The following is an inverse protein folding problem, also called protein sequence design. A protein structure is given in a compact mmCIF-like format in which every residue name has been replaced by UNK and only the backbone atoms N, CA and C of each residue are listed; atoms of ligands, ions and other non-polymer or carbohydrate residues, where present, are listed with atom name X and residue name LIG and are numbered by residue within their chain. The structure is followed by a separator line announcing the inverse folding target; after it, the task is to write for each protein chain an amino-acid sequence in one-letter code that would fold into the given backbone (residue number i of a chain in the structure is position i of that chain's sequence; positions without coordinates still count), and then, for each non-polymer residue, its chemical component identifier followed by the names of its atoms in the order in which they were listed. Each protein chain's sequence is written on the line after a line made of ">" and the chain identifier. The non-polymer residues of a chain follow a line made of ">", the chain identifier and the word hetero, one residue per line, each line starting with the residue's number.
data_IF_317155463551
#
_entry.id   IF_317155463551
#
_cell.length_a   1.000
_cell.length_b   1.000
_cell.length_c   1.000
_cell.angle_alpha   90.00
_cell.angle_beta   90.00
_cell.angle_gamma   90.00
#
_symmetry.space_group_name_H-M   'P 1'
#
loop_
_entity.id
_entity.type
_entity.pdbx_description
1 polymer ?
#
# COMPACT_ATOMS: atom_id res chain seq x y z
N UNK A 1 15.38 1.36 16.24
CA UNK A 1 16.99 2.15 16.63
C UNK A 1 17.78 0.64 15.76
N UNK A 2 17.48 -0.15 16.24
CA UNK A 2 18.92 -1.07 15.69
C UNK A 2 18.68 -1.57 13.95
N UNK A 3 18.09 -1.25 13.54
CA UNK A 3 18.39 -1.53 11.92
C UNK A 3 18.80 -0.37 11.41
N UNK A 4 20.16 0.36 11.36
CA UNK A 4 20.46 1.05 10.23
C UNK A 4 20.32 0.50 8.67
N UNK A 5 19.51 0.02 8.76
CA UNK A 5 18.86 -0.32 7.18
C UNK A 5 18.68 0.62 6.04
N UNK A 6 19.21 1.11 5.05
CA UNK A 6 18.19 1.59 3.80
C UNK A 6 17.04 1.11 3.58
N UNK A 7 16.56 -0.09 3.65
CA UNK A 7 15.26 -0.59 3.84
C UNK A 7 14.68 -0.95 4.52
N UNK A 8 13.57 -1.16 5.29
CA UNK A 8 12.98 -1.86 6.04
C UNK A 8 11.29 -2.36 5.54
N UNK A 9 11.38 -3.42 5.32
CA UNK A 9 9.72 -4.20 4.63
C UNK A 9 9.61 -4.86 5.84
N UNK A 10 8.03 -4.31 5.87
CA UNK A 10 7.31 -4.82 6.94
C UNK A 10 5.57 -5.27 6.62
N UNK A 11 5.92 -6.69 6.68
CA UNK A 11 4.01 -7.13 6.29
C UNK A 11 3.74 -6.84 7.75
N UNK A 12 2.26 -7.30 7.36
CA UNK A 12 1.36 -6.87 8.69
C UNK A 12 0.00 -7.07 7.95
N UNK A 13 -1.01 -7.60 8.57
CA UNK A 13 -2.10 -7.93 8.04
C UNK A 13 -3.11 -6.93 8.16
N UNK A 14 -4.34 -7.19 8.05
CA UNK A 14 -5.57 -5.49 8.24
C UNK A 14 -5.58 -5.65 9.22
N UNK A 15 -6.22 -4.97 9.89
CA UNK A 15 -6.14 -4.82 11.50
C UNK A 15 -4.98 -4.80 12.52
N UNK A 16 -3.76 -5.09 12.23
CA UNK A 16 -2.46 -5.45 12.74
C UNK A 16 -2.35 -3.80 13.18
N UNK A 17 -2.41 -2.60 13.01
CA UNK A 17 -2.19 -1.15 13.28
C UNK A 17 -0.94 -0.98 12.37
N UNK A 18 -0.83 -1.36 10.97
CA UNK A 18 -0.11 -0.51 10.46
C UNK A 18 0.42 0.99 10.07
N UNK A 19 -1.01 1.72 10.26
CA UNK A 19 -1.67 3.06 10.08
C UNK A 19 -0.70 3.85 11.56
N UNK A 20 -1.27 2.82 12.37
CA UNK A 20 -0.69 3.68 13.95
C UNK A 20 0.54 3.65 14.03
N UNK A 21 1.05 1.91 13.10
CA UNK A 21 2.90 2.02 13.54
C UNK A 21 3.56 3.66 13.10
N UNK A 22 3.08 4.13 11.69
CA UNK A 22 3.18 4.88 10.60
C UNK A 22 3.28 5.87 11.53
N UNK A 23 2.02 6.69 11.92
CA UNK A 23 1.45 7.74 12.85
C UNK A 23 2.57 8.30 13.87
N UNK A 24 2.72 6.94 14.92
CA UNK A 24 3.66 6.97 15.90
C UNK A 24 5.07 7.05 15.34
N UNK A 25 5.46 6.60 14.56
CA UNK A 25 6.62 7.24 13.92
C UNK A 25 7.23 8.33 13.46
N UNK A 26 6.22 8.57 12.88
CA UNK A 26 6.02 10.05 11.92
C UNK A 26 6.28 11.10 13.15
N UNK A 27 5.41 11.18 14.50
CA UNK A 27 5.64 11.68 15.90
C UNK A 27 6.72 11.42 16.45
N UNK A 28 7.58 10.38 16.37
CA UNK A 28 8.94 10.29 17.11
C UNK A 28 10.01 10.94 16.14
N UNK A 29 9.66 11.06 14.80
CA UNK A 29 10.81 11.97 13.89
C UNK A 29 10.70 13.32 13.52
N UNK A 30 9.53 13.92 14.01
CA UNK A 30 9.34 15.30 13.71
C UNK A 30 7.62 14.90 14.71
N UNK A 31 8.09 15.70 16.05
CA UNK A 31 7.08 16.04 16.93
C UNK A 31 6.69 17.19 16.46
N UNK A 32 5.34 17.22 17.03
CA UNK A 32 4.23 18.51 16.69
C UNK A 32 4.65 19.44 17.81
N UNK A 33 5.52 20.64 17.34
CA UNK A 33 5.46 21.82 18.68
C UNK A 33 4.15 22.22 19.41
N UNK A 34 4.06 22.32 20.80
CA UNK A 34 2.83 22.50 21.41
C UNK A 34 3.30 24.03 21.05
N UNK A 35 2.17 24.55 20.33
CA UNK A 35 1.09 25.95 20.24
C UNK A 35 1.30 26.71 18.79
N UNK A 36 2.49 25.70 17.78
CA UNK A 36 2.13 26.30 16.61
C UNK A 36 0.40 25.93 15.82
N UNK A 37 -0.20 26.81 15.24
CA UNK A 37 -1.00 27.16 14.47
C UNK A 37 -0.29 26.10 13.55
N UNK A 38 -1.05 25.77 12.97
CA UNK A 38 -0.69 24.71 11.31
C UNK A 38 -0.61 25.66 10.22
N UNK A 39 0.77 26.64 10.37
CA UNK A 39 1.11 26.95 8.61
C UNK A 39 1.81 26.11 8.30
N UNK A 40 0.90 26.19 6.89
CA UNK A 40 1.73 25.15 5.54
C UNK A 40 3.67 25.00 6.52
N UNK A 41 3.33 24.12 7.13
CA UNK A 41 5.15 23.76 7.03
C UNK A 41 5.94 23.86 6.52
N UNK A 42 7.16 24.89 6.17
CA UNK A 42 7.98 25.05 4.97
C UNK A 42 8.45 23.54 4.78
N UNK A 43 8.61 22.90 3.49
CA UNK A 43 9.19 21.58 2.88
C UNK A 43 10.21 21.36 3.04
N UNK A 44 11.05 22.21 3.33
CA UNK A 44 12.60 22.57 4.27
C UNK A 44 13.14 21.89 5.19
N UNK A 45 11.64 22.09 6.42
CA UNK A 45 12.01 21.68 7.81
C UNK A 45 11.57 20.09 7.82
N UNK A 46 10.36 19.62 7.15
CA UNK A 46 10.24 18.08 7.12
C UNK A 46 11.35 17.15 6.81
N UNK A 47 11.34 16.35 7.73
CA UNK A 47 12.38 14.66 7.60
C UNK A 47 11.81 13.60 7.35
N UNK A 48 10.57 13.79 6.79
CA UNK A 48 9.80 12.31 6.64
C UNK A 48 8.73 12.86 5.72
N UNK A 49 8.53 12.07 4.47
CA UNK A 49 7.54 11.86 3.33
C UNK A 49 7.07 10.89 3.83
N UNK A 50 5.77 11.44 3.94
CA UNK A 50 4.67 10.34 3.90
C UNK A 50 3.58 9.85 3.35
N UNK A 51 3.39 8.59 2.83
CA UNK A 51 2.10 8.05 1.90
C UNK A 51 1.14 7.19 2.50
N UNK A 52 -0.05 7.11 2.55
CA UNK A 52 -1.23 6.23 2.61
C UNK A 52 -1.89 6.12 1.64
N UNK A 53 -1.90 4.73 1.37
CA UNK A 53 -3.08 4.64 0.66
C UNK A 53 -4.86 5.06 1.12
N UNK A 54 -4.76 5.33 1.96
CA UNK A 54 -5.91 6.58 2.47
C UNK A 54 -5.77 7.88 2.21
N UNK A 55 -6.38 7.91 1.12
CA UNK A 55 -6.13 9.33 0.68
C UNK A 55 -7.18 10.50 1.22
N UNK A 56 -7.66 10.24 2.13
CA UNK A 56 -8.26 11.46 3.03
C UNK A 56 -7.78 12.64 3.46
N UNK A 57 -6.17 12.57 3.54
CA UNK A 57 -5.26 13.65 4.07
C UNK A 57 -4.70 14.36 2.80
N UNK A 58 -5.11 14.18 1.40
CA UNK A 58 -4.35 15.06 0.47
C UNK A 58 -5.81 14.84 -0.55
N UNK A 59 -6.97 14.19 -0.59
CA UNK A 59 -7.93 14.10 -1.77
C UNK A 59 -8.76 13.88 -1.40
N UNK A 60 -10.09 14.69 -1.65
CA UNK A 60 -11.24 14.51 -1.35
C UNK A 60 -12.33 14.91 -2.31
N UNK A 61 -13.38 14.16 -3.06
CA UNK A 61 -14.24 14.03 -3.55
C UNK A 61 -15.07 15.21 -3.18
N UNK A 62 -15.45 16.35 -4.19
CA UNK A 62 -16.64 16.73 -4.83
C UNK A 62 -17.25 16.88 -5.75
N UNK A 63 -18.43 15.51 -5.01
CA UNK A 63 -19.46 15.20 -5.95
C UNK A 63 -20.66 16.03 -6.20
N UNK A 64 -20.29 17.34 -6.32
CA UNK A 64 -21.60 18.46 -6.88
C UNK A 64 -22.65 18.16 -6.14
N UNK A 65 -22.70 17.99 -5.13
CA UNK A 65 -24.62 17.41 -5.12
C UNK A 65 -25.59 18.38 -5.64
N UNK A 66 -25.38 19.36 -5.70
CA UNK A 66 -26.28 20.17 -6.03
C UNK A 66 -27.25 20.07 -7.83
N UNK A 67 -25.67 20.13 -8.24
CA UNK A 67 -25.84 19.54 -10.07
C UNK A 67 -25.88 18.39 -10.45
N UNK A 68 -25.60 17.53 -9.42
CA UNK A 68 -24.71 16.22 -9.79
C UNK A 68 -24.26 16.28 -11.52
N UNK A 69 -22.95 17.26 -12.09
CA UNK A 69 -22.88 17.60 -13.53
C UNK A 69 -21.19 16.88 -13.38
N UNK A 70 -21.14 17.64 -12.73
CA UNK A 70 -19.26 18.04 -12.54
C UNK A 70 -18.56 17.20 -11.38
N UNK A 71 -18.39 15.82 -11.06
CA UNK A 71 -17.38 15.69 -10.11
C UNK A 71 -16.48 15.62 -9.95
N UNK A 72 -15.51 16.10 -9.28
CA UNK A 72 -14.07 16.51 -8.96
C UNK A 72 -13.32 16.42 -7.88
N UNK A 73 -12.30 15.44 -8.16
CA UNK A 73 -11.16 15.44 -6.78
C UNK A 73 -10.32 16.70 -6.34
N UNK A 74 -10.38 17.36 -5.46
CA UNK A 74 -10.18 18.01 -4.76
C UNK A 74 -9.03 17.98 -3.96
N UNK A 75 -7.76 19.19 -4.52
CA UNK A 75 -6.36 18.97 -3.63
C UNK A 75 -6.24 19.64 -2.68
N UNK A 76 -6.17 19.28 -1.29
CA UNK A 76 -5.75 19.57 -0.25
C UNK A 76 -4.39 20.22 -0.28
N UNK A 77 -4.35 21.59 -0.22
CA UNK A 77 -3.12 22.54 0.25
C UNK A 77 -2.22 22.09 0.81
N UNK A 78 -1.14 21.71 0.02
CA UNK A 78 0.12 20.78 1.41
C UNK A 78 1.55 21.44 0.69
N UNK A 79 2.53 21.28 1.28
CA UNK A 79 3.86 22.07 0.27
C UNK A 79 4.16 20.90 0.00
N UNK A 80 3.60 19.50 -0.70
CA UNK A 80 4.48 18.72 -1.14
C UNK A 80 3.39 18.51 -2.38
N UNK A 81 2.04 18.62 -2.61
CA UNK A 81 1.43 19.29 -4.10
C UNK A 81 1.49 20.03 -4.40
N UNK A 82 1.69 21.10 -3.82
CA UNK A 82 2.46 22.41 -4.30
C UNK A 82 3.61 22.09 -5.05
N UNK A 83 4.76 21.75 -4.61
CA UNK A 83 5.73 21.81 -4.90
C UNK A 83 6.29 20.95 -6.50
N UNK A 84 5.24 19.95 -6.31
CA UNK A 84 5.16 19.07 -7.41
C UNK A 84 4.19 18.98 -8.38
N UNK A 85 3.69 19.68 -8.27
CA UNK A 85 2.57 20.46 -9.43
C UNK A 85 3.19 21.69 -9.96
N UNK A 86 2.65 22.75 -9.17
CA UNK A 86 3.08 24.02 -9.48
C UNK A 86 4.39 24.32 -9.51
N UNK A 87 5.63 23.93 -8.91
CA UNK A 87 7.03 24.44 -8.76
C UNK A 87 7.91 23.41 -10.00
N UNK A 88 7.59 22.28 -9.64
CA UNK A 88 8.03 21.29 -10.61
C UNK A 88 7.33 20.83 -12.40
N UNK A 89 5.72 21.11 -12.08
CA UNK A 89 5.16 21.31 -13.46
C UNK A 89 4.71 19.30 -14.09
N UNK A 90 4.97 18.73 -13.31
CA UNK A 90 4.90 17.04 -12.97
C UNK A 90 3.56 16.40 -13.56
N UNK A 91 2.57 17.86 -13.52
CA UNK A 91 1.06 17.49 -14.08
C UNK A 91 1.03 16.26 -15.50
N UNK A 92 2.04 16.42 -16.50
CA UNK A 92 1.63 15.71 -17.47
C UNK A 92 2.53 13.98 -17.08
N UNK A 93 3.53 14.26 -16.54
CA UNK A 93 4.12 13.12 -15.99
C UNK A 93 3.05 12.16 -15.20
N UNK A 94 2.27 12.71 -14.19
CA UNK A 94 1.59 11.89 -13.04
C UNK A 94 0.28 11.17 -13.96
N UNK A 95 -0.04 12.31 -15.33
CA UNK A 95 -0.96 11.57 -15.96
C UNK A 95 -1.00 10.64 -16.79
N UNK A 96 0.77 10.71 -17.13
CA UNK A 96 1.14 9.72 -18.16
C UNK A 96 1.25 8.45 -16.64
N UNK A 97 1.63 8.56 -16.12
CA UNK A 97 1.88 7.29 -14.79
C UNK A 97 0.38 6.96 -14.67
N UNK A 98 -0.84 7.47 -14.43
CA UNK A 98 -2.01 7.29 -13.88
C UNK A 98 -2.85 6.68 -15.17
N UNK A 99 -2.33 7.13 -16.26
CA UNK A 99 -3.13 6.38 -17.13
C UNK A 99 -1.94 4.90 -17.58
N UNK A 100 -1.07 4.68 -17.32
CA UNK A 100 -0.27 3.19 -17.40
C UNK A 100 -0.94 2.45 -16.57
N UNK A 101 -0.88 2.65 -15.41
CA UNK A 101 -1.54 1.79 -14.25
C UNK A 101 -3.25 1.68 -14.55
N UNK A 102 -3.71 2.15 -15.61
CA UNK A 102 -5.48 2.06 -15.51
C UNK A 102 -5.64 2.09 -17.03
N UNK A 103 -5.62 2.92 -17.62
CA UNK A 103 -6.51 3.21 -18.95
C UNK A 103 -5.57 4.81 -19.92
N UNK A 104 -5.35 4.04 -20.79
CA UNK A 104 -4.89 5.14 -21.88
C UNK A 104 -6.20 6.23 -22.23
N UNK A 105 -7.03 5.54 -22.07
CA UNK A 105 -8.41 6.58 -22.11
C UNK A 105 -9.17 7.43 -20.91
N UNK A 106 -8.29 7.15 -20.02
CA UNK A 106 -8.51 7.81 -18.84
C UNK A 106 -7.91 8.64 -18.53
N UNK A 107 -8.24 9.96 -19.03
CA UNK A 107 -7.27 11.52 -18.77
C UNK A 107 -7.54 12.07 -17.15
N UNK A 108 -6.34 12.79 -16.45
CA UNK A 108 -6.55 13.48 -15.36
C UNK A 108 -6.54 14.83 -16.20
N UNK A 109 -7.31 16.08 -15.59
CA UNK A 109 -7.39 17.10 -16.14
C UNK A 109 -7.27 18.20 -15.01
N UNK A 110 -6.02 18.73 -14.48
CA UNK A 110 -6.00 19.76 -13.65
C UNK A 110 -6.25 21.10 -13.90
N UNK A 111 -6.78 21.66 -12.31
CA UNK A 111 -7.17 22.87 -12.69
C UNK A 111 -5.76 23.83 -12.75
N UNK A 112 -6.42 25.27 -13.74
CA UNK A 112 -4.99 26.00 -13.83
C UNK A 112 -4.73 26.80 -12.48
N UNK A 113 -5.39 25.81 -11.22
CA UNK A 113 -4.63 26.66 -9.82
C UNK A 113 -3.99 25.38 -9.10
N UNK A 114 -4.34 24.03 -9.52
CA UNK A 114 -3.89 22.50 -9.25
C UNK A 114 -4.73 22.50 -8.03
N UNK A 115 -5.91 22.98 -7.81
CA UNK A 115 -6.97 22.89 -6.45
C UNK A 115 -7.78 21.68 -6.26
N UNK A 116 -7.86 21.38 -8.18
CA UNK A 116 -8.94 20.24 -8.55
C UNK A 116 -8.44 19.59 -9.55
N UNK A 117 -8.79 17.91 -9.85
CA UNK A 117 -8.71 17.35 -11.03
C UNK A 117 -9.97 16.65 -11.06
N UNK A 118 -10.21 16.78 -12.76
CA UNK A 118 -11.32 16.24 -13.33
C UNK A 118 -10.91 14.87 -13.67
N UNK A 119 -11.80 14.02 -14.62
CA UNK A 119 -11.33 12.96 -15.53
C UNK A 119 -12.33 13.22 -16.47
N UNK A 120 -11.79 12.29 -17.44
CA UNK A 120 -12.71 12.06 -18.87
C UNK A 120 -12.25 10.54 -19.23
N UNK A 121 -12.57 10.23 -19.97
CA UNK A 121 -12.64 8.88 -20.44
C UNK A 121 -12.79 8.87 -22.29
N UNK A 122 -12.13 8.62 -22.95
CA UNK A 122 -12.60 8.57 -24.52
C UNK A 122 -13.58 7.05 -24.62
N UNK A 123 -14.32 7.59 -25.52
CA UNK A 123 -15.45 6.77 -25.59
C UNK A 123 -14.54 6.57 -27.75
N UNK A 124 -15.32 5.80 -27.82
CA UNK A 124 -14.89 5.39 -29.33
C UNK A 124 -15.19 6.24 -30.33
N UNK A 125 -14.89 6.42 -31.00
CA UNK A 125 -14.87 7.43 -32.09
C UNK A 125 -14.45 9.18 -31.78
N UNK A 126 -13.24 9.22 -30.76
CA UNK A 126 -13.05 10.26 -30.54
C UNK A 126 -14.09 11.56 -29.39
N UNK A 127 -15.12 10.59 -29.32
CA UNK A 127 -15.90 11.22 -28.30
C UNK A 127 -15.19 11.50 -26.65
N UNK A 128 -15.12 12.00 -25.99
CA UNK A 128 -14.70 12.40 -24.69
C UNK A 128 -16.09 12.92 -23.97
N UNK A 129 -16.04 11.75 -22.99
CA UNK A 129 -16.95 11.85 -21.41
C UNK A 129 -16.14 12.42 -20.78
N UNK A 130 -16.69 14.09 -20.62
CA UNK A 130 -16.07 14.80 -19.53
C UNK A 130 -16.19 14.55 -17.88
N UNK A 131 -15.61 14.88 -17.17
CA UNK A 131 -16.30 14.81 -15.38
C UNK A 131 -16.59 13.39 -14.86
N UNK A 132 -16.32 12.42 -15.44
CA UNK A 132 -16.05 11.40 -14.97
C UNK A 132 -16.26 10.98 -13.33
N UNK A 133 -16.71 10.02 -12.74
CA UNK A 133 -16.52 9.77 -11.26
C UNK A 133 -15.04 8.45 -11.64
N UNK A 134 -13.99 8.31 -11.01
CA UNK A 134 -13.01 7.15 -11.16
C UNK A 134 -13.76 6.10 -10.68
N UNK A 135 -13.20 4.63 -10.07
CA UNK A 135 -13.46 4.02 -9.10
C UNK A 135 -12.05 4.39 -8.03
N UNK A 136 -12.13 3.93 -7.01
CA UNK A 136 -11.88 3.55 -5.37
C UNK A 136 -10.50 3.18 -6.48
N UNK A 137 -10.05 1.97 -7.17
CA UNK A 137 -9.30 1.62 -7.31
C UNK A 137 -8.15 2.91 -8.30
N UNK A 138 -9.26 3.16 -9.20
CA UNK A 138 -8.24 4.22 -9.97
C UNK A 138 -7.98 5.68 -9.23
N UNK A 139 -8.77 5.86 -8.16
CA UNK A 139 -8.39 6.69 -7.31
C UNK A 139 -6.89 6.45 -6.27
N UNK A 140 -6.85 5.62 -5.95
CA UNK A 140 -5.69 5.08 -5.32
C UNK A 140 -4.48 5.06 -6.70
N UNK A 141 -4.72 4.34 -7.58
CA UNK A 141 -3.56 4.54 -8.71
C UNK A 141 -3.65 6.47 -9.29
N UNK A 142 -4.06 6.84 -9.35
CA UNK A 142 -3.77 8.59 -9.49
C UNK A 142 -2.92 9.19 -8.24
N UNK A 143 -3.45 8.61 -7.10
CA UNK A 143 -2.78 9.42 -5.54
C UNK A 143 -1.64 8.71 -5.90
N UNK A 144 -1.15 7.54 -5.81
CA UNK A 144 0.11 6.71 -5.87
C UNK A 144 0.88 7.47 -7.22
N UNK A 145 0.37 7.95 -8.30
CA UNK A 145 1.21 8.78 -9.38
C UNK A 145 1.49 10.13 -8.82
N UNK A 146 0.46 10.73 -7.93
CA UNK A 146 1.53 11.77 -7.71
C UNK A 146 2.54 11.71 -6.70
N UNK A 147 2.85 10.53 -6.12
CA UNK A 147 3.36 10.32 -5.00
C UNK A 147 4.59 9.33 -5.39
N UNK A 148 4.73 9.76 -6.41
CA UNK A 148 5.74 8.58 -7.09
C UNK A 148 5.99 9.33 -8.22
N UNK A 149 5.52 10.41 -8.66
CA UNK A 149 6.44 11.94 -9.41
C UNK A 149 7.15 12.10 -7.87
N UNK A 150 6.76 12.89 -6.85
CA UNK A 150 7.32 13.77 -5.78
C UNK A 150 8.49 12.36 -5.44
N UNK A 151 8.19 11.20 -5.49
CA UNK A 151 9.41 10.28 -4.90
C UNK A 151 10.66 10.35 -5.90
N UNK A 152 10.76 10.42 -6.86
CA UNK A 152 11.40 10.47 -8.32
C UNK A 152 12.21 11.29 -8.06
N UNK A 153 11.49 12.63 -7.92
CA UNK A 153 11.73 14.08 -7.35
C UNK A 153 12.94 14.21 -6.65
N UNK A 154 12.53 13.83 -5.77
CA UNK A 154 13.20 13.23 -4.13
C UNK A 154 14.30 12.77 -4.33
N UNK A 155 13.96 11.79 -4.85
CA UNK A 155 15.55 10.96 -5.03
C UNK A 155 16.50 11.75 -5.86
N UNK A 156 16.08 12.28 -7.12
CA UNK A 156 16.82 13.09 -7.86
C UNK A 156 17.91 14.21 -7.36
N UNK A 157 17.16 14.73 -6.57
CA UNK A 157 17.62 16.24 -5.66
C UNK A 157 18.53 15.33 -4.48
N UNK A 158 18.32 14.63 -4.00
CA UNK A 158 19.14 14.14 -2.84
C UNK A 158 20.57 13.23 -3.67
N UNK A 159 20.32 12.83 -4.70
CA UNK A 159 21.51 12.08 -5.37
C UNK A 159 22.51 12.91 -6.04
N UNK A 160 22.53 14.51 -5.61
CA UNK A 160 23.25 15.37 -6.05
C UNK A 160 24.09 15.51 -4.64
N UNK A 161 25.33 15.38 -4.85
CA UNK A 161 25.72 15.18 -3.31
C UNK A 161 26.46 16.41 -2.51
N UNK A 162 26.57 17.80 -3.38
CA UNK A 162 26.58 18.99 -3.04
C UNK A 162 25.64 19.61 -3.03
N UNK A 163 25.28 20.19 -1.73
CA UNK A 163 23.64 20.31 -1.46
C UNK A 163 23.27 21.92 -2.45
N UNK A 164 24.42 22.74 -2.63
CA UNK A 164 24.19 24.31 -3.38
C UNK A 164 24.01 23.86 -4.36
N UNK A 165 24.47 23.08 -4.90
CA UNK A 165 24.01 22.18 -6.43
C UNK A 165 22.63 21.41 -7.09
N UNK A 166 21.62 21.42 -6.11
CA UNK A 166 20.55 20.88 -6.15
C UNK A 166 19.74 22.00 -6.53
N UNK A 167 18.72 21.66 -7.17
CA UNK A 167 17.79 22.79 -7.71
C UNK A 167 16.68 23.33 -6.49
N UNK A 168 16.52 22.38 -5.59
CA UNK A 168 15.76 23.04 -4.30
C UNK A 168 16.68 22.25 -2.65
N UNK A 169 16.40 22.99 -2.07
CA UNK A 169 17.05 23.12 -0.88
C UNK A 169 15.29 22.79 0.16
N UNK A 170 14.81 21.83 -0.70
CA UNK A 170 13.59 21.70 0.27
C UNK A 170 13.93 21.00 1.34
N UNK A 171 14.64 19.73 0.31
CA UNK A 171 14.61 17.83 0.70
C UNK A 171 16.18 18.08 1.92
N UNK A 172 16.94 19.26 1.86
CA UNK A 172 17.93 18.78 2.62
C UNK A 172 18.37 18.19 4.01
N UNK A 173 16.92 18.17 4.47
CA UNK A 173 16.35 17.44 6.14
C UNK A 173 15.93 16.46 5.78
N UNK A 174 15.71 15.50 4.37
CA UNK A 174 14.99 14.55 4.64
C UNK A 174 15.46 13.40 5.15
N UNK A 175 14.92 12.52 5.71
CA UNK A 175 15.57 11.48 6.62
C UNK A 175 15.05 10.43 5.94
N UNK A 176 13.46 10.19 5.71
CA UNK A 176 13.03 9.07 5.76
C UNK A 176 11.83 9.28 4.17
N UNK A 177 11.22 7.83 4.11
CA UNK A 177 9.73 7.41 3.26
C UNK A 177 9.60 6.73 4.05
N UNK A 178 8.18 7.00 3.85
CA UNK A 178 7.51 5.77 5.23
C UNK A 178 6.32 6.01 3.75
N UNK A 179 6.03 4.92 3.34
CA UNK A 179 5.36 3.44 2.14
C UNK A 179 4.42 2.78 3.30
N UNK A 180 3.06 2.99 3.58
CA UNK A 180 1.43 2.75 4.51
C UNK A 180 1.01 1.77 3.43
N UNK A 181 0.83 0.79 3.45
CA UNK A 181 0.01 0.12 2.37
C UNK A 181 -0.17 0.44 1.15
N UNK A 182 0.61 0.59 -0.06
CA UNK A 182 0.12 1.25 -1.42
C UNK A 182 -0.57 0.46 -2.36
N UNK A 183 -0.71 -0.44 -1.81
CA UNK A 183 -1.56 -1.46 -3.12
C UNK A 183 -2.70 -1.66 -2.27
N UNK A 184 -4.11 -0.88 -1.65
CA UNK A 184 -5.07 -1.65 -1.56
C UNK A 184 -6.22 -2.06 -2.12
N UNK A 185 -5.97 -1.55 -3.66
CA UNK A 185 -7.06 -1.67 -4.09
C UNK A 185 -6.82 -1.99 -5.98
N UNK A 186 -5.19 -2.77 -6.37
CA UNK A 186 -4.83 -2.72 -7.28
C UNK A 186 -4.88 -4.16 -7.70
N UNK A 187 -5.03 -4.89 -8.70
CA UNK A 187 -5.22 -6.30 -9.26
C UNK A 187 -3.86 -7.14 -9.43
N UNK A 188 -3.47 -7.89 -9.53
CA UNK A 188 -2.38 -9.03 -9.16
C UNK A 188 -1.32 -8.02 -10.34
N UNK A 189 -1.47 -8.16 -11.67
CA UNK A 189 -0.54 -7.50 -12.50
C UNK A 189 0.37 -5.96 -12.11
N UNK A 190 -0.75 -5.03 -11.54
CA UNK A 190 -0.47 -3.60 -11.84
C UNK A 190 0.03 -3.65 -10.03
N UNK A 191 0.29 -4.60 -9.58
CA UNK A 191 0.72 -4.53 -8.21
C UNK A 191 1.85 -4.95 -8.07
N UNK A 192 2.54 -6.10 -8.96
CA UNK A 192 3.71 -6.87 -9.37
C UNK A 192 4.43 -5.69 -9.77
N UNK A 193 4.20 -4.95 -11.11
CA UNK A 193 4.94 -3.96 -11.47
C UNK A 193 5.09 -2.37 -10.31
N UNK A 194 3.89 -2.42 -9.82
CA UNK A 194 4.30 -1.06 -8.63
C UNK A 194 5.24 -1.86 -8.36
N UNK A 195 5.27 -2.78 -7.76
CA UNK A 195 6.52 -3.21 -6.55
C UNK A 195 7.82 -3.14 -6.79
N UNK A 196 7.73 -3.80 -8.72
CA UNK A 196 9.07 -3.55 -9.35
C UNK A 196 10.11 -2.11 -9.73
N UNK A 197 9.22 -1.20 -9.67
CA UNK A 197 8.52 0.01 -10.42
C UNK A 197 9.35 0.75 -8.90
N UNK A 198 8.59 0.85 -7.71
CA UNK A 198 9.31 1.55 -6.26
C UNK A 198 10.44 0.44 -6.12
N UNK A 199 10.51 -0.85 -6.08
CA UNK A 199 12.11 -1.36 -5.69
C UNK A 199 13.52 -0.31 -6.86
N UNK A 200 12.89 -0.05 -8.25
CA UNK A 200 14.20 0.67 -9.14
C UNK A 200 13.99 2.10 -8.41
N UNK A 201 13.41 2.43 -7.82
CA UNK A 201 13.50 4.05 -7.25
C UNK A 201 13.89 3.57 -6.30
N UNK A 202 13.85 2.80 -5.22
CA UNK A 202 14.91 2.78 -3.71
C UNK A 202 16.05 2.27 -4.10
N UNK A 203 16.20 1.62 -5.06
CA UNK A 203 17.72 1.07 -5.40
C UNK A 203 18.52 2.33 -6.37
N UNK A 204 17.86 3.37 -6.97
CA UNK A 204 18.55 4.93 -7.58
C UNK A 204 19.30 5.50 -6.66
N UNK A 205 18.38 5.68 -5.10
CA UNK A 205 18.33 6.54 -4.31
C UNK A 205 20.25 6.26 -4.25
N UNK A 206 20.97 7.03 -4.06
CA UNK A 206 22.00 6.85 -3.56
C UNK A 206 22.56 8.11 -2.31
N UNK A 207 22.05 8.52 -2.02
CA UNK A 207 22.22 9.29 -0.23
C UNK A 207 21.76 8.08 0.84
N UNK A 208 21.44 8.98 1.89
CA UNK A 208 21.23 8.33 3.49
C UNK A 208 19.69 8.59 3.48
N UNK A 209 18.77 8.73 2.55
CA UNK A 209 17.41 8.58 2.32
C UNK A 209 16.95 6.84 2.70
N UNK A 210 16.14 6.47 4.34
CA UNK A 210 15.76 5.40 4.69
C UNK A 210 14.67 5.63 4.19
N UNK A 211 13.93 3.85 3.89
CA UNK A 211 12.63 3.40 3.14
C UNK A 211 11.90 2.52 3.98
N UNK A 212 10.85 2.83 4.81
CA UNK A 212 9.77 2.02 5.26
C UNK A 212 8.81 1.80 4.89
N UNK A 213 8.88 0.60 4.29
CA UNK A 213 7.55 -0.07 3.61
C UNK A 213 6.58 -1.22 4.14
N UNK A 214 5.66 -1.05 4.40
CA UNK A 214 4.82 -1.58 5.20
C UNK A 214 3.74 -2.30 4.34
N UNK A 215 3.39 -3.66 4.28
CA UNK A 215 2.17 -3.88 3.32
C UNK A 215 1.29 -4.82 3.88
N UNK A 216 -0.27 -5.43 3.84
CA UNK A 216 -0.59 -6.75 3.90
C UNK A 216 -0.46 -7.83 2.67
N UNK A 217 -0.41 -7.08 1.55
CA UNK A 217 -0.30 -7.87 0.57
C UNK A 217 1.02 -8.76 0.36
N UNK A 218 0.22 -10.18 0.37
CA UNK A 218 1.91 -11.26 0.33
C UNK A 218 2.74 -10.83 -1.06
N UNK A 219 1.86 -10.71 -2.41
CA UNK A 219 2.43 -10.76 -3.45
C UNK A 219 2.94 -9.93 -3.43
N UNK A 220 2.92 -8.43 -3.12
CA UNK A 220 3.82 -7.15 -3.09
C UNK A 220 4.87 -7.39 -2.40
N UNK A 221 4.62 -7.89 -1.25
CA UNK A 221 5.58 -8.06 -0.33
C UNK A 221 6.66 -9.49 -0.92
N UNK A 222 6.72 -10.32 -1.59
CA UNK A 222 7.73 -10.88 -2.04
C UNK A 222 8.02 -10.67 -3.14
N UNK A 223 7.23 -10.02 -4.08
CA UNK A 223 8.30 -9.19 -5.07
C UNK A 223 9.22 -7.97 -4.36
N UNK A 224 9.22 -7.03 -4.00
CA UNK A 224 9.65 -6.59 -3.16
C UNK A 224 10.95 -6.95 -2.16
N UNK A 225 10.47 -8.11 -1.56
CA UNK A 225 11.64 -8.93 -0.85
C UNK A 225 12.77 -9.17 -1.92
N UNK A 226 12.42 -9.89 -3.01
CA UNK A 226 13.37 -10.14 -3.87
C UNK A 226 14.22 -9.49 -4.86
N UNK A 227 13.21 -8.04 -5.01
CA UNK A 227 13.77 -7.25 -5.91
C UNK A 227 15.25 -6.39 -5.19
N UNK A 228 14.28 -6.02 -3.75
CA UNK A 228 15.49 -5.20 -3.02
C UNK A 228 16.56 -6.32 -2.68
N UNK A 229 16.55 -7.59 -3.21
CA UNK A 229 17.46 -8.58 -2.35
C UNK A 229 17.46 -8.82 -0.70
N UNK A 230 16.51 -8.30 0.08
CA UNK A 230 16.35 -8.43 0.99
C UNK A 230 16.51 -9.62 1.84
N UNK A 231 17.51 -9.90 2.73
CA UNK A 231 17.83 -10.66 3.90
C UNK A 231 17.13 -10.72 4.88
N UNK A 232 16.51 -9.62 5.51
CA UNK A 232 16.11 -9.43 6.91
C UNK A 232 14.51 -8.51 6.51
N UNK A 233 13.08 -9.19 6.51
CA UNK A 233 12.08 -8.36 7.09
C UNK A 233 11.39 -8.27 8.21
N UNK A 234 10.32 -8.01 8.54
CA UNK A 234 9.80 -7.62 9.71
C UNK A 234 7.99 -8.36 9.56
N UNK A 235 7.45 -8.66 10.71
CA UNK A 235 6.55 -9.13 10.36
C UNK A 235 5.93 -8.45 12.07
N UNK A 236 4.72 -7.61 11.86
CA UNK A 236 3.77 -6.98 12.44
C UNK A 236 2.30 -7.83 13.48
N UNK A 237 2.93 -7.76 14.52
CA UNK A 237 1.50 -8.70 14.85
C UNK A 237 0.94 -8.01 16.26
N UNK A 238 -0.35 -7.84 16.34
CA UNK A 238 -1.15 -7.32 17.59
C UNK A 238 -1.46 -8.85 18.31
N UNK A 239 -1.57 -8.75 19.64
CA UNK A 239 -1.98 -9.84 20.94
C UNK A 239 -3.16 -9.66 21.27
N UNK A 240 -3.70 -10.49 21.61
CA UNK A 240 -5.06 -10.53 22.42
C UNK A 240 -5.09 -9.29 23.40
N UNK A 241 -4.45 -9.15 24.26
CA UNK A 241 -3.62 -8.02 25.48
C UNK A 241 -3.56 -6.77 24.83
N UNK A 242 -4.50 -6.75 23.32
CA UNK A 242 -3.80 -5.05 22.75
C UNK A 242 -2.26 -4.88 22.71
N UNK A 243 -1.38 -5.21 23.33
CA UNK A 243 0.18 -5.58 22.50
C UNK A 243 0.44 -5.60 21.36
N UNK A 244 2.00 -5.14 20.88
CA UNK A 244 2.61 -5.28 19.52
C UNK A 244 3.56 -5.83 19.59
N UNK A 245 4.26 -6.82 18.47
CA UNK A 245 5.30 -6.97 18.23
C UNK A 245 5.34 -6.74 16.77
N UNK A 246 6.85 -6.34 16.90
CA UNK A 246 8.01 -6.14 15.38
C UNK A 246 8.86 -7.49 15.35
N UNK A 247 8.37 -8.63 15.18
CA UNK A 247 9.11 -10.02 15.07
C UNK A 247 9.96 -9.75 13.82
N UNK A 248 11.59 -10.07 13.58
CA UNK A 248 12.40 -9.87 12.81
C UNK A 248 12.21 -11.33 12.23
N UNK A 249 12.30 -11.50 10.67
CA UNK A 249 12.10 -12.71 10.01
C UNK A 249 13.19 -12.48 9.05
N UNK A 250 14.01 -13.54 8.89
CA UNK A 250 15.44 -14.33 8.35
C UNK A 250 15.32 -15.19 7.30
N UNK A 251 15.63 -14.90 5.83
CA UNK A 251 15.88 -15.61 4.83
C UNK A 251 15.34 -15.53 3.58
N UNK A 252 15.02 -16.43 3.33
CA UNK A 252 14.11 -15.92 1.34
C UNK A 252 12.86 -16.07 2.03
N UNK A 253 12.15 -15.00 0.81
CA UNK A 253 10.84 -14.58 0.84
C UNK A 253 10.00 -16.59 1.13
N UNK A 254 10.40 -17.44 0.52
CA UNK A 254 9.80 -18.75 0.50
C UNK A 254 9.93 -19.05 2.05
N UNK A 255 11.00 -19.17 2.76
CA UNK A 255 11.57 -19.25 4.19
C UNK A 255 10.49 -18.75 5.49
N UNK A 256 11.22 -17.50 5.00
CA UNK A 256 10.67 -16.20 6.01
C UNK A 256 9.28 -15.54 6.10
N UNK A 257 9.04 -15.85 5.00
CA UNK A 257 7.21 -15.39 5.19
C UNK A 257 6.86 -16.14 3.63
N UNK A 258 5.92 -17.15 3.81
CA UNK A 258 5.32 -17.60 3.33
C UNK A 258 3.61 -17.64 3.53
N UNK A 259 2.39 -16.57 2.88
CA UNK A 259 1.03 -16.79 3.84
C UNK A 259 0.62 -17.92 3.89
N UNK A 260 0.82 -19.05 2.80
CA UNK A 260 0.23 -20.01 3.27
C UNK A 260 0.91 -20.95 4.00
N UNK A 261 2.14 -21.03 4.35
CA UNK A 261 2.97 -21.83 5.94
C UNK A 261 2.67 -20.82 7.13
N UNK A 262 2.02 -19.38 6.84
CA UNK A 262 1.62 -18.56 8.02
C UNK A 262 0.31 -19.47 8.09
N UNK A 263 -0.75 -19.30 7.71
CA UNK A 263 -2.33 -20.01 7.43
C UNK A 263 -1.63 -21.43 8.12
N UNK A 264 -0.86 -22.24 7.90
CA UNK A 264 -1.09 -23.95 7.98
C UNK A 264 -0.34 -23.74 9.67
N UNK A 265 0.67 -22.86 10.12
CA UNK A 265 1.03 -22.66 10.83
C UNK A 265 -0.22 -21.89 12.28
N UNK A 266 -0.81 -21.34 11.69
CA UNK A 266 -1.74 -20.70 12.56
C UNK A 266 -2.79 -22.00 12.63
N UNK A 267 -2.99 -22.40 11.88
CA UNK A 267 -3.91 -23.79 12.03
C UNK A 267 -3.85 -24.50 13.02
N UNK A 268 -2.39 -25.11 12.97
CA UNK A 268 -1.27 -26.48 13.46
C UNK A 268 -1.25 -25.68 14.97
N UNK A 269 -0.72 -24.29 15.77
CA UNK A 269 -1.23 -23.75 16.45
C UNK A 269 -2.62 -23.69 17.09
N UNK A 270 -3.26 -23.62 16.62
CA UNK A 270 -4.62 -23.57 17.36
C UNK A 270 -5.16 -24.78 17.48
N UNK A 271 -4.60 -26.04 16.73
CA UNK A 271 -5.41 -26.94 17.55
C UNK A 271 -4.04 -27.71 18.66
N UNK A 272 -2.70 -27.52 18.77
CA UNK A 272 -2.06 -27.59 19.53
C UNK A 272 -2.29 -27.43 21.10
N UNK A 273 -3.26 -25.70 20.89
CA UNK A 273 -3.81 -25.19 21.69
C UNK A 273 -5.19 -25.30 22.31
N UNK A 274 -5.56 -26.60 21.58
CA UNK A 274 -7.04 -26.76 21.44
C UNK A 274 -8.06 -25.32 21.54
N UNK A 275 -7.55 -24.83 20.67
CA UNK A 275 -8.62 -23.21 20.22
C UNK A 275 -8.88 -22.98 19.19
N UNK A 276 -9.53 -24.48 18.71
CA UNK A 276 -9.78 -24.14 17.27
C UNK A 276 -11.38 -23.43 17.11
N UNK A 277 -11.23 -22.60 16.17
CA UNK A 277 -12.53 -21.66 16.13
C UNK A 277 -13.00 -21.56 14.65
N UNK A 278 -14.29 -21.22 14.32
CA UNK A 278 -14.62 -21.60 12.75
C UNK A 278 -14.19 -20.66 11.93
N UNK A 279 -12.99 -19.50 12.03
CA UNK A 279 -12.14 -18.81 11.30
C UNK A 279 -11.21 -19.89 10.40
N UNK A 280 -10.71 -20.22 11.69
CA UNK A 280 -9.93 -21.29 11.09
C UNK A 280 -10.32 -23.03 9.76
N UNK A 281 -11.35 -22.87 10.24
CA UNK A 281 -11.90 -23.78 8.74
C UNK A 281 -11.89 -22.58 7.35
N UNK A 282 -12.10 -21.22 7.50
CA UNK A 282 -12.13 -20.66 6.53
C UNK A 282 -10.54 -20.35 6.18
N UNK A 283 -9.51 -19.99 6.81
CA UNK A 283 -8.20 -20.22 6.58
C UNK A 283 -7.98 -21.79 5.77
N UNK A 284 -8.26 -23.02 6.68
CA UNK A 284 -7.96 -24.22 6.08
C UNK A 284 -8.70 -24.37 4.82
N UNK A 285 -9.64 -23.76 4.09
CA UNK A 285 -10.03 -23.71 3.23
C UNK A 285 -9.55 -22.81 1.68
N UNK A 286 -9.04 -21.86 2.52
CA UNK A 286 -8.37 -20.59 1.67
C UNK A 286 -6.96 -21.60 1.09
N UNK A 287 -6.67 -21.86 1.83
CA UNK A 287 -4.96 -22.87 1.73
C UNK A 287 -5.18 -23.96 0.85
N UNK A 288 -6.47 -24.60 0.79
CA UNK A 288 -6.98 -25.94 -0.12
C UNK A 288 -7.22 -25.27 -1.21
N UNK A 289 -7.85 -24.33 -1.40
CA UNK A 289 -8.02 -23.73 -2.85
C UNK A 289 -6.94 -23.01 -3.31
N UNK A 290 -6.18 -22.54 -2.72
CA UNK A 290 -4.94 -22.09 -2.78
C UNK A 290 -4.04 -22.80 -4.39
N UNK A 291 -3.40 -24.06 -2.96
CA UNK A 291 -2.75 -25.35 -3.58
C UNK A 291 -3.11 -26.17 -4.92
N UNK A 292 -4.75 -26.19 -4.69
CA UNK A 292 -5.70 -26.62 -5.51
C UNK A 292 -5.25 -26.05 -6.97
N UNK A 293 -5.47 -24.92 -7.22
CA UNK A 293 -5.34 -24.10 -8.21
C UNK A 293 -3.85 -23.75 -8.71
N UNK A 294 -2.56 -24.17 -8.08
CA UNK A 294 -1.40 -23.77 -8.34
C UNK A 294 -0.82 -25.47 -8.49
N UNK A 295 -1.39 -26.58 -8.39
CA UNK A 295 -1.12 -27.87 -8.70
C UNK A 295 -2.32 -27.86 -10.20
N UNK A 296 -3.45 -27.03 -10.61
CA UNK A 296 -3.81 -27.16 -11.74
C UNK A 296 -5.09 -28.05 -11.23
N UNK A 297 -5.44 -27.99 -10.32
CA UNK A 297 -6.90 -29.48 -9.76
C UNK A 297 -7.95 -28.02 -9.88
N UNK A 298 -9.01 -28.45 -10.81
CA UNK A 298 -10.42 -28.12 -10.64
C UNK A 298 -11.49 -27.41 -9.92
N UNK A 299 -10.38 -28.58 -8.71
CA UNK A 299 -11.75 -28.76 -7.08
C UNK A 299 -10.89 -28.67 -6.41
N UNK A 300 -10.74 -27.97 -5.36
CA UNK A 300 -9.90 -28.15 -4.32
C UNK A 300 -10.39 -29.11 -3.35
N UNK A 301 -11.56 -29.73 -3.24
CA UNK A 301 -12.03 -30.77 -3.14
C UNK A 301 -10.86 -32.06 -3.52
N UNK A 302 -9.98 -32.08 -4.53
CA UNK A 302 -9.40 -33.47 -4.93
C UNK A 302 -8.28 -33.23 -4.39
N UNK A 303 -7.90 -32.10 -3.57
CA UNK A 303 -6.68 -32.50 -2.48
C UNK A 303 -6.93 -33.22 -1.27
N UNK A 304 -8.55 -33.80 -0.66
CA UNK A 304 -8.69 -34.36 0.01
C UNK A 304 -8.43 -35.30 0.82
N UNK A 305 -8.50 -36.15 1.83
CA UNK A 305 -8.32 -37.56 2.14
C UNK A 305 -9.39 -38.17 1.33
N UNK A 306 -9.10 -39.82 1.60
CA UNK A 306 -10.63 -40.66 0.56
C UNK A 306 -11.73 -40.14 1.44
N UNK A 307 -12.26 -39.92 2.32
CA UNK A 307 -13.72 -39.46 2.70
C UNK A 307 -13.65 -38.02 2.52
N UNK A 308 -13.64 -37.63 1.33
CA UNK A 308 -13.56 -36.26 0.74
C UNK A 308 -15.09 -35.59 0.77
N UNK A 309 -15.99 -36.33 0.30
CA UNK A 309 -17.45 -35.87 1.10
C UNK A 309 -17.85 -35.57 2.28
N UNK A 310 -17.16 -36.39 3.60
CA UNK A 310 -17.50 -35.69 4.93
C UNK A 310 -16.77 -34.39 5.21
N UNK A 311 -15.13 -34.23 4.52
CA UNK A 311 -14.45 -33.06 4.92
C UNK A 311 -15.16 -31.95 4.46
N UNK A 312 -15.29 -32.24 2.88
CA UNK A 312 -16.22 -31.05 2.26
C UNK A 312 -17.18 -30.47 2.79
N UNK A 313 -18.10 -31.41 3.55
CA UNK A 313 -19.60 -30.81 3.62
C UNK A 313 -19.09 -30.16 5.27
N UNK A 314 -18.11 -31.01 5.98
CA UNK A 314 -17.98 -30.09 7.51
C UNK A 314 -16.92 -28.29 7.26
N UNK A 315 -16.10 -28.33 6.56
CA UNK A 315 -15.08 -27.23 6.19
C UNK A 315 -16.26 -26.22 5.51
N UNK A 316 -17.25 -26.63 4.18
CA UNK A 316 -18.17 -25.80 3.83
C UNK A 316 -19.55 -25.51 5.03
N UNK A 317 -19.96 -26.50 5.59
CA UNK A 317 -20.76 -26.02 7.12
C UNK A 317 -20.33 -25.11 7.70
N UNK A 318 -19.06 -25.17 7.72
CA UNK A 318 -18.27 -24.17 8.80
C UNK A 318 -17.97 -22.92 8.20
N UNK A 319 -17.83 -22.46 6.94
CA UNK A 319 -17.67 -21.56 6.44
C UNK A 319 -18.58 -21.09 5.90
N UNK A 320 -19.93 -21.85 5.53
CA UNK A 320 -20.97 -20.69 4.70
C UNK A 320 -22.15 -20.13 5.68
N UNK A 321 -22.62 -20.90 6.79
CA UNK A 321 -23.54 -20.31 7.40
C UNK A 321 -23.02 -19.02 8.47
N UNK A 322 -23.80 -18.32 8.22
CA UNK A 322 -23.86 -16.60 8.90
C UNK A 322 -24.55 -16.59 10.09
N UNK A 323 -25.37 -17.85 10.35
CA UNK A 323 -26.54 -18.34 11.61
C UNK A 323 -26.18 -19.69 12.29
N UNK A 324 -25.31 -19.24 13.36
CA UNK A 324 -25.86 -20.46 14.42
C UNK A 324 -24.88 -19.93 15.60
N UNK A 325 -24.83 -19.76 16.57
CA UNK A 325 -24.11 -19.54 17.94
C UNK A 325 -22.91 -20.09 18.10
N UNK A 326 -22.41 -19.22 18.80
CA UNK A 326 -20.74 -19.73 19.95
C UNK A 326 -20.97 -20.57 20.90
N UNK A 327 -21.14 -21.58 19.67
CA UNK A 327 -20.68 -23.55 20.04
C UNK A 327 -19.24 -23.37 20.01
N UNK A 328 -18.58 -23.56 20.78
CA UNK A 328 -16.66 -24.44 20.81
C UNK A 328 -17.02 -25.54 19.83
N UNK A 329 -15.81 -25.44 18.96
CA UNK A 329 -16.15 -26.66 18.13
C UNK A 329 -14.96 -27.99 19.02
#
# INVERSE_FOLDING_TARGET
>A
RAANKKVQLIYAFNGTGKTRLSREFKELIAPKAEGEEAQASDLAAKKILYYSAFTEDLFYWDNDLGLDAEPKLRIQPNSFTKWVLEEQGKDQSIAATFQHYTSEKLTPHFSPDFSTVSFSFERGNNQQEPHIKISKGEESNFIWSVFNALLEQLISELNIVEADSRSTDAFNNMEYVFIDDPVSSLDENHLIELAVNLAGLIKSSQSDLKFIVTTHSPLFYNVLFNELNSKVCYLLERFDDGGFALTEKHGDSNKSFSYHLHLKQTIEQAIADNKVERFHFTLLRNLYEKTASFLGHPKWAELLPDDKQLYLARIINFTSHSTLSNEAV
#
